data_IF_537855559950
#
_entry.id   IF_537855559950
#
_cell.length_a   1.000
_cell.length_b   1.000
_cell.length_c   1.000
_cell.angle_alpha   90.00
_cell.angle_beta   90.00
_cell.angle_gamma   90.00
#
_symmetry.space_group_name_H-M   'P 1'
#
loop_
_entity.id
_entity.type
_entity.pdbx_description
1 polymer ?
#
# COMPACT_ATOMS: atom_id res chain seq x y z
N UNK A 1 4.66 2.48 -19.57
CA UNK A 1 5.99 3.06 -19.22
C UNK A 1 5.44 4.48 -18.81
N UNK A 2 5.83 4.87 -18.18
CA UNK A 2 5.81 6.90 -18.08
C UNK A 2 4.55 6.85 -17.72
N UNK A 3 3.40 6.03 -17.01
CA UNK A 3 2.04 6.21 -16.80
C UNK A 3 1.30 5.98 -17.93
N UNK A 4 1.92 5.54 -19.02
CA UNK A 4 1.39 5.08 -20.41
C UNK A 4 1.36 3.34 -20.60
N UNK A 5 0.13 2.72 -20.93
CA UNK A 5 0.35 1.11 -20.80
C UNK A 5 0.65 0.93 -22.30
N UNK A 6 1.65 0.20 -22.55
CA UNK A 6 2.76 0.19 -23.22
C UNK A 6 2.12 -1.60 -24.21
N UNK A 7 1.77 -2.20 -23.37
CA UNK A 7 1.01 -3.64 -23.70
C UNK A 7 0.83 -4.56 -22.59
N UNK A 8 0.00 -6.06 -22.80
CA UNK A 8 -0.04 -6.80 -22.00
C UNK A 8 0.95 -7.99 -22.35
N UNK A 9 2.01 -8.59 -21.81
CA UNK A 9 3.16 -9.63 -21.76
C UNK A 9 2.71 -10.52 -21.00
N UNK A 10 3.38 -11.76 -21.85
CA UNK A 10 3.42 -13.06 -20.61
C UNK A 10 4.89 -12.81 -20.25
N UNK A 11 5.09 -13.26 -18.89
CA UNK A 11 6.63 -13.35 -18.14
C UNK A 11 7.31 -13.80 -19.30
N UNK A 12 7.59 -14.49 -20.26
CA UNK A 12 8.50 -15.05 -21.19
C UNK A 12 8.75 -14.14 -21.75
N UNK A 13 8.02 -13.59 -22.51
CA UNK A 13 7.80 -12.34 -23.86
C UNK A 13 8.71 -10.93 -22.67
N UNK A 14 7.81 -10.56 -21.68
CA UNK A 14 8.49 -9.31 -20.89
C UNK A 14 10.34 -9.70 -20.29
N UNK A 15 10.48 -10.64 -19.99
CA UNK A 15 11.72 -11.06 -20.18
C UNK A 15 12.82 -10.77 -21.60
N UNK A 16 12.02 -10.93 -22.49
CA UNK A 16 12.73 -10.63 -24.45
C UNK A 16 12.75 -9.08 -24.44
N UNK A 17 11.94 -8.65 -23.98
CA UNK A 17 11.33 -7.29 -24.34
C UNK A 17 12.51 -6.05 -23.27
N UNK A 18 12.72 -6.25 -21.87
CA UNK A 18 13.05 -5.54 -20.52
C UNK A 18 14.09 -4.78 -21.34
N UNK A 19 15.20 -5.41 -21.62
CA UNK A 19 16.24 -4.78 -21.84
C UNK A 19 15.90 -3.87 -22.98
N UNK A 20 15.34 -3.24 -24.01
CA UNK A 20 14.81 -2.34 -24.86
C UNK A 20 14.67 -1.33 -23.55
N UNK A 21 14.02 -1.43 -22.12
CA UNK A 21 13.44 -0.31 -21.33
C UNK A 21 14.58 0.40 -20.75
N UNK A 22 16.12 -0.23 -20.80
CA UNK A 22 16.92 0.52 -20.58
C UNK A 22 17.47 2.26 -20.90
N UNK A 23 16.84 2.59 -22.07
CA UNK A 23 17.46 3.75 -22.52
C UNK A 23 16.49 4.50 -21.44
N UNK A 24 15.54 3.98 -21.43
CA UNK A 24 13.94 4.75 -20.57
C UNK A 24 14.58 5.12 -19.08
N UNK A 25 14.75 4.12 -18.84
CA UNK A 25 15.57 3.68 -17.18
C UNK A 25 16.74 4.50 -17.02
N UNK A 26 17.36 5.01 -17.75
CA UNK A 26 18.90 5.96 -17.80
C UNK A 26 18.21 7.32 -17.72
N UNK A 27 17.30 7.49 -19.15
CA UNK A 27 16.91 9.12 -18.47
C UNK A 27 15.82 9.14 -17.33
N UNK A 28 15.10 8.61 -16.96
CA UNK A 28 14.84 8.88 -15.42
C UNK A 28 15.54 8.98 -14.79
N UNK A 29 16.57 7.79 -14.39
CA UNK A 29 18.34 8.11 -13.35
C UNK A 29 18.60 9.39 -13.96
N UNK A 30 18.77 9.68 -14.83
CA UNK A 30 19.76 11.31 -15.62
C UNK A 30 18.47 12.51 -15.24
N UNK A 31 17.51 12.40 -14.85
CA UNK A 31 16.50 13.50 -14.66
C UNK A 31 16.69 13.48 -13.06
N UNK A 32 16.49 12.19 -12.20
CA UNK A 32 16.81 12.04 -10.84
C UNK A 32 17.47 12.74 -10.61
N UNK A 33 18.86 12.33 -11.03
CA UNK A 33 20.21 12.78 -11.21
C UNK A 33 20.67 14.25 -11.06
N UNK A 34 19.96 15.02 -11.82
CA UNK A 34 19.92 16.56 -12.22
C UNK A 34 18.92 17.51 -11.19
N UNK A 35 18.45 16.56 -10.28
CA UNK A 35 17.42 17.63 -9.24
C UNK A 35 18.01 17.09 -7.69
N UNK A 36 18.83 15.89 -7.45
CA UNK A 36 18.92 15.76 -6.30
C UNK A 36 20.32 15.30 -5.94
N UNK A 37 20.97 15.58 -4.60
CA UNK A 37 22.49 14.75 -4.66
C UNK A 37 22.44 13.56 -4.28
N UNK A 38 21.66 12.45 -4.00
CA UNK A 38 21.46 11.42 -3.16
C UNK A 38 19.83 10.79 -4.08
N UNK A 39 20.36 9.94 -4.65
CA UNK A 39 19.25 8.63 -5.36
C UNK A 39 19.69 7.56 -4.32
N UNK A 40 18.72 6.98 -3.48
CA UNK A 40 18.41 5.78 -3.61
C UNK A 40 17.60 4.75 -4.05
N UNK A 41 18.64 4.05 -4.65
CA UNK A 41 17.79 2.63 -5.59
C UNK A 41 17.61 1.46 -4.64
N UNK A 42 16.22 1.13 -4.85
CA UNK A 42 16.11 -0.21 -4.28
C UNK A 42 15.24 -1.26 -5.45
N UNK A 43 16.29 -2.64 -5.26
CA UNK A 43 15.77 -3.59 -5.90
C UNK A 43 14.94 -4.10 -5.92
N UNK A 44 14.07 -5.07 -6.43
CA UNK A 44 13.19 -6.05 -6.54
C UNK A 44 13.15 -7.55 -6.99
N UNK A 45 12.77 -8.36 -5.44
CA UNK A 45 13.41 -9.59 -5.50
C UNK A 45 14.63 -10.06 -5.01
N UNK A 46 15.75 -11.15 -5.28
CA UNK A 46 16.65 -11.33 -4.80
C UNK A 46 17.79 -10.75 -6.18
N UNK A 47 19.15 -10.24 -5.69
CA UNK A 47 20.01 -10.41 -7.18
C UNK A 47 20.55 -11.63 -7.49
N UNK A 48 20.19 -12.70 -6.51
CA UNK A 48 20.94 -14.10 -6.69
C UNK A 48 20.26 -14.59 -7.73
N UNK A 49 19.07 -14.66 -8.06
CA UNK A 49 18.41 -15.29 -9.21
C UNK A 49 19.21 -15.76 -10.58
N UNK A 50 19.97 -16.28 -10.37
CA UNK A 50 21.27 -16.91 -11.14
C UNK A 50 20.26 -17.11 -12.78
N UNK A 51 19.07 -18.15 -12.58
CA UNK A 51 18.74 -18.11 -14.07
C UNK A 51 17.93 -16.95 -14.71
N UNK A 52 17.76 -15.84 -13.98
CA UNK A 52 16.91 -14.48 -14.49
C UNK A 52 18.62 -13.25 -14.87
N UNK A 53 19.08 -14.12 -14.76
CA UNK A 53 20.49 -12.80 -14.25
C UNK A 53 21.10 -12.03 -15.91
N UNK A 54 20.86 -12.60 -17.14
CA UNK A 54 21.31 -12.27 -18.04
C UNK A 54 20.81 -11.22 -18.57
N UNK A 55 19.38 -10.73 -18.00
CA UNK A 55 18.47 -9.75 -18.22
C UNK A 55 18.15 -9.33 -17.25
N UNK A 56 18.78 -8.62 -15.76
CA UNK A 56 18.67 -8.34 -15.16
C UNK A 56 19.15 -6.10 -15.59
N UNK A 57 17.93 -5.93 -14.67
CA UNK A 57 17.64 -4.01 -15.11
C UNK A 57 17.55 -3.77 -13.80
N UNK A 58 16.89 -4.48 -13.07
CA UNK A 58 16.19 -4.05 -11.87
C UNK A 58 17.80 -3.85 -10.35
N UNK A 59 18.17 -5.11 -10.20
CA UNK A 59 19.36 -5.37 -9.52
C UNK A 59 20.72 -4.74 -9.88
N UNK A 60 21.49 -6.13 -9.57
CA UNK A 60 23.11 -5.83 -10.14
C UNK A 60 23.32 -5.43 -11.30
N UNK A 61 22.20 -5.53 -12.45
CA UNK A 61 22.15 -4.77 -13.45
C UNK A 61 21.94 -3.93 -13.85
N UNK A 62 21.22 -3.44 -13.11
CA UNK A 62 21.01 -1.52 -12.66
C UNK A 62 22.09 -0.75 -12.29
N UNK A 63 22.73 -1.54 -10.72
CA UNK A 63 23.53 -1.02 -10.29
C UNK A 63 24.93 -1.01 -11.26
N UNK A 64 25.55 -1.54 -12.00
CA UNK A 64 25.91 -1.73 -13.42
C UNK A 64 26.14 -0.72 -14.09
N UNK A 65 24.80 0.25 -14.90
CA UNK A 65 24.36 0.78 -15.78
C UNK A 65 24.39 2.57 -15.40
N UNK A 66 24.51 2.26 -13.73
CA UNK A 66 24.51 3.81 -13.45
C UNK A 66 25.82 3.86 -12.26
N UNK A 67 26.49 2.94 -12.61
CA UNK A 67 27.73 2.54 -11.36
C UNK A 67 27.32 2.75 -9.74
N UNK A 68 26.27 2.57 -9.46
CA UNK A 68 26.00 2.47 -8.10
C UNK A 68 26.78 1.49 -7.40
N UNK A 69 27.16 1.74 -6.36
CA UNK A 69 27.47 1.21 -4.76
C UNK A 69 26.20 0.41 -4.25
N UNK A 70 26.46 -0.69 -3.95
CA UNK A 70 25.56 -1.86 -3.10
C UNK A 70 25.63 -1.94 -2.06
N UNK A 71 24.31 -1.69 -1.09
CA UNK A 71 24.36 -2.20 0.21
C UNK A 71 23.72 -3.66 0.25
N UNK A 72 23.94 -4.61 0.78
CA UNK A 72 23.24 -6.09 0.59
C UNK A 72 22.77 -6.32 1.98
N UNK A 73 21.59 -6.35 1.68
CA UNK A 73 20.48 -6.03 3.12
C UNK A 73 20.15 -7.78 3.29
N UNK A 74 19.96 -8.18 4.45
CA UNK A 74 19.35 -9.78 4.82
C UNK A 74 18.83 -9.39 5.78
N UNK A 75 17.29 -10.18 5.90
CA UNK A 75 16.19 -9.98 6.97
C UNK A 75 15.94 -11.11 7.65
N UNK A 76 16.56 -10.99 9.02
CA UNK A 76 17.04 -11.92 10.26
C UNK A 76 15.92 -12.89 10.50
N UNK A 77 14.87 -12.06 10.73
CA UNK A 77 13.18 -12.53 11.19
C UNK A 77 12.87 -13.26 10.81
N UNK A 78 13.47 -14.07 8.92
CA UNK A 78 12.87 -15.01 8.60
C UNK A 78 13.64 -16.49 9.03
N UNK A 79 15.03 -16.37 9.60
CA UNK A 79 15.97 -16.98 9.73
C UNK A 79 16.89 -17.15 8.96
N UNK A 80 18.06 -18.03 8.85
CA UNK A 80 19.06 -18.37 7.79
C UNK A 80 19.92 -17.21 6.75
N UNK A 81 19.96 -15.62 7.65
CA UNK A 81 20.55 -14.62 7.04
C UNK A 81 22.29 -14.92 6.49
N UNK A 82 22.70 -15.43 7.50
CA UNK A 82 23.98 -15.52 7.37
C UNK A 82 24.20 -16.31 6.03
N UNK A 83 23.46 -17.36 6.11
CA UNK A 83 23.62 -18.50 4.59
C UNK A 83 23.02 -17.53 2.87
N UNK A 84 22.18 -16.71 3.58
CA UNK A 84 21.42 -15.81 2.31
C UNK A 84 22.82 -14.87 1.91
N UNK A 85 23.00 -14.04 2.68
CA UNK A 85 24.19 -13.23 2.72
C UNK A 85 24.86 -13.80 2.04
N UNK A 86 26.13 -14.70 2.16
CA UNK A 86 27.03 -15.29 1.82
C UNK A 86 26.84 -15.99 0.56
N UNK A 87 25.72 -17.00 0.71
CA UNK A 87 25.00 -17.36 -0.97
C UNK A 87 25.06 -16.40 -1.64
N UNK A 88 24.12 -15.04 -1.49
CA UNK A 88 23.95 -14.47 -2.66
C UNK A 88 25.45 -13.59 -3.19
N UNK A 89 26.18 -13.34 -1.65
CA UNK A 89 27.26 -12.80 -2.48
C UNK A 89 28.36 -13.19 -3.41
N UNK A 90 28.29 -15.12 -3.22
CA UNK A 90 29.03 -16.33 -3.74
C UNK A 90 28.55 -16.60 -5.00
N UNK A 91 27.53 -16.12 -5.30
CA UNK A 91 26.85 -16.68 -7.21
C UNK A 91 26.73 -15.22 -7.55
N UNK A 92 27.11 -14.10 -7.05
CA UNK A 92 27.53 -12.88 -8.07
C UNK A 92 28.60 -13.00 -8.73
N UNK A 93 28.39 -12.56 -9.88
CA UNK A 93 30.04 -11.81 -10.83
C UNK A 93 30.90 -11.33 -10.02
N UNK A 94 32.40 -11.33 -10.26
CA UNK A 94 33.18 -10.73 -9.71
C UNK A 94 33.95 -8.82 -9.88
N UNK A 95 32.71 -8.70 -10.61
CA UNK A 95 32.18 -7.15 -11.14
C UNK A 95 31.48 -6.74 -9.88
N UNK A 96 29.89 -7.79 -9.98
CA UNK A 96 29.05 -7.22 -9.19
C UNK A 96 29.30 -7.12 -7.97
N UNK A 97 30.11 -8.33 -7.36
CA UNK A 97 30.57 -8.26 -6.05
C UNK A 97 31.44 -6.94 -5.44
N UNK A 98 31.68 -6.69 -6.46
CA UNK A 98 32.84 -5.91 -6.33
C UNK A 98 32.12 -4.07 -6.43
N UNK A 99 31.26 -4.56 -6.40
CA UNK A 99 30.22 -3.09 -5.91
C UNK A 99 29.45 -3.53 -4.69
N UNK A 100 29.33 -4.32 -3.81
CA UNK A 100 28.91 -4.33 -2.80
C UNK A 100 30.28 -3.83 -1.56
N UNK A 101 29.43 -2.18 -1.59
CA UNK A 101 30.36 -1.89 -0.33
C UNK A 101 29.94 -2.18 0.70
N UNK A 102 29.21 -2.85 1.22
CA UNK A 102 28.45 -3.52 2.45
C UNK A 102 27.77 -4.41 2.67
N UNK A 103 27.50 -5.34 3.70
CA UNK A 103 26.66 -6.13 3.98
C UNK A 103 25.63 -4.75 5.72
N UNK A 104 24.26 -5.42 5.56
CA UNK A 104 23.66 -5.30 6.90
C UNK A 104 22.60 -6.20 6.72
N UNK A 105 22.63 -6.59 8.10
CA UNK A 105 21.81 -7.16 9.13
C UNK A 105 20.07 -6.21 9.69
N UNK A 106 19.07 -6.92 8.97
CA UNK A 106 18.19 -6.32 9.46
C UNK A 106 16.92 -6.81 10.15
N UNK A 107 16.11 -6.13 11.18
CA UNK A 107 14.73 -6.54 12.27
C UNK A 107 15.73 -7.61 13.20
N UNK A 108 16.63 -6.97 13.56
CA UNK A 108 17.47 -7.80 14.70
C UNK A 108 16.57 -7.70 15.85
N UNK A 109 15.97 -8.77 16.63
CA UNK A 109 15.95 -9.02 17.77
C UNK A 109 17.01 -9.64 18.96
N UNK A 110 17.28 -9.26 20.20
CA UNK A 110 17.77 -9.62 21.01
C UNK A 110 19.24 -8.64 21.32
N UNK A 111 20.64 -9.47 22.26
CA UNK A 111 21.51 -8.82 22.24
C UNK A 111 22.30 -9.22 20.78
N UNK A 112 23.25 -7.99 20.30
CA UNK A 112 24.13 -7.82 19.18
C UNK A 112 25.59 -8.22 19.61
N UNK A 113 25.93 -8.51 20.68
CA UNK A 113 26.90 -9.08 21.52
C UNK A 113 27.14 -10.47 20.70
N UNK A 114 25.85 -11.32 21.17
CA UNK A 114 25.71 -12.93 20.38
C UNK A 114 25.87 -13.18 19.07
N UNK A 115 25.56 -12.01 18.14
CA UNK A 115 25.73 -12.05 17.00
C UNK A 115 27.16 -11.98 16.53
N UNK A 116 27.91 -11.03 17.30
CA UNK A 116 29.61 -10.57 16.46
C UNK A 116 30.04 -11.75 16.26
N UNK A 117 30.68 -12.34 16.84
CA UNK A 117 31.27 -13.64 16.28
C UNK A 117 31.28 -13.76 15.08
N UNK A 118 29.71 -14.30 14.94
CA UNK A 118 28.89 -14.71 13.45
C UNK A 118 28.85 -13.54 12.40
N UNK A 119 29.35 -12.20 12.91
CA UNK A 119 29.73 -11.19 11.49
C UNK A 119 30.96 -11.10 11.53
N UNK A 120 31.82 -11.25 12.20
CA UNK A 120 33.23 -11.34 11.75
C UNK A 120 33.55 -12.55 11.12
N UNK A 121 32.89 -13.81 11.33
CA UNK A 121 32.55 -15.03 10.42
C UNK A 121 32.29 -14.76 8.82
N UNK A 122 31.10 -13.94 8.74
CA UNK A 122 30.48 -13.63 7.66
C UNK A 122 31.34 -12.54 6.48
N UNK A 123 32.14 -11.67 7.42
CA UNK A 123 33.41 -10.97 7.03
C UNK A 123 34.25 -11.89 6.19
N UNK A 124 34.86 -12.43 6.74
CA UNK A 124 35.77 -13.30 6.92
C UNK A 124 35.73 -14.24 5.07
N UNK A 125 34.36 -15.12 5.33
CA UNK A 125 33.84 -15.80 4.37
C UNK A 125 33.44 -14.56 3.18
N UNK A 126 32.94 -13.65 3.12
CA UNK A 126 32.17 -12.74 2.10
C UNK A 126 33.56 -11.93 1.37
N UNK A 127 34.41 -11.43 2.40
CA UNK A 127 35.51 -10.52 2.21
C UNK A 127 34.56 -8.80 2.25
N UNK A 128 33.53 -9.12 2.12
CA UNK A 128 32.73 -8.10 2.38
C UNK A 128 32.32 -7.63 3.62
N UNK A 129 32.91 -6.20 4.14
CA UNK A 129 32.19 -5.77 5.54
C UNK A 129 30.57 -6.08 5.97
N UNK A 130 30.50 -6.08 7.56
CA UNK A 130 29.11 -5.64 7.58
C UNK A 130 29.35 -4.88 8.49
N UNK A 131 28.31 -3.81 7.51
CA UNK A 131 28.53 -2.04 8.12
C UNK A 131 27.23 -1.87 8.98
N UNK A 132 26.72 -2.68 10.19
CA UNK A 132 25.59 -2.57 10.73
C UNK A 132 24.38 -3.88 11.10
N UNK A 133 24.20 -3.45 12.21
CA UNK A 133 22.74 -4.95 12.77
C UNK A 133 21.73 -3.37 13.25
N UNK A 134 20.79 -4.08 12.11
CA UNK A 134 19.52 -3.13 12.29
C UNK A 134 18.36 -4.03 13.71
N UNK A 135 18.22 -3.01 14.66
CA UNK A 135 16.93 -3.59 15.47
C UNK A 135 15.90 -3.65 14.50
N UNK A 136 14.95 -4.38 15.30
CA UNK A 136 13.57 -4.28 14.73
C UNK A 136 12.48 -3.07 15.50
N UNK A 137 12.44 -2.53 14.31
CA UNK A 137 11.51 -1.23 15.39
C UNK A 137 10.27 -1.55 14.92
N UNK A 138 9.47 -0.59 15.88
CA UNK A 138 8.13 -0.74 15.85
C UNK A 138 7.65 0.67 14.86
N UNK A 139 8.37 0.88 14.27
CA UNK A 139 7.85 2.19 13.56
C UNK A 139 6.96 1.76 12.63
N UNK A 140 5.69 2.28 12.57
CA UNK A 140 4.16 1.97 11.69
C UNK A 140 4.62 2.70 10.63
N UNK A 141 5.15 1.77 9.38
CA UNK A 141 5.87 2.01 8.32
C UNK A 141 4.40 1.15 7.39
N UNK A 142 4.05 1.70 6.78
CA UNK A 142 2.86 1.60 5.64
C UNK A 142 3.40 -0.16 4.87
N UNK A 143 2.34 -1.08 4.86
CA UNK A 143 2.70 -1.72 3.93
C UNK A 143 3.06 -2.06 2.73
N UNK A 144 3.81 -2.81 2.08
CA UNK A 144 3.99 -2.60 0.25
C UNK A 144 2.92 -3.57 -0.16
N UNK A 145 2.81 -4.65 0.46
CA UNK A 145 1.55 -5.50 -0.01
C UNK A 145 0.46 -6.02 0.41
N UNK A 146 -0.52 -6.50 -0.08
CA UNK A 146 -2.03 -7.22 0.33
C UNK A 146 -1.87 -8.55 1.59
N UNK A 147 -0.27 -8.91 1.67
CA UNK A 147 0.59 -10.25 2.78
C UNK A 147 0.00 -10.01 4.09
N UNK A 148 0.23 -8.50 4.14
CA UNK A 148 0.52 -7.97 4.90
C UNK A 148 0.24 -8.84 6.43
N UNK A 149 0.93 -8.61 7.39
CA UNK A 149 0.44 -9.15 9.04
C UNK A 149 -0.72 -8.10 9.66
N UNK A 150 -1.03 -6.83 9.04
CA UNK A 150 -1.52 -5.80 9.21
C UNK A 150 -3.10 -6.33 9.27
N UNK A 151 -3.33 -7.06 8.39
CA UNK A 151 -4.81 -7.48 7.74
C UNK A 151 -5.00 -8.90 8.79
N UNK A 152 -4.13 -9.22 9.68
CA UNK A 152 -4.38 -10.25 10.34
C UNK A 152 -4.43 -10.10 12.32
N UNK A 153 -4.62 -8.76 12.52
CA UNK A 153 -4.17 -8.33 13.76
C UNK A 153 -5.30 -7.76 13.82
N UNK A 154 -5.57 -8.25 15.32
CA UNK A 154 -7.18 -7.47 16.53
C UNK A 154 -6.45 -6.38 16.90
N UNK A 155 -6.90 -5.33 16.41
CA UNK A 155 -6.21 -3.79 16.80
C UNK A 155 -6.81 -3.84 18.48
N UNK A 156 -6.14 -3.40 19.17
CA UNK A 156 -6.92 -2.81 21.14
C UNK A 156 -8.18 -2.68 20.77
N UNK A 157 -9.19 -2.53 21.46
CA UNK A 157 -10.55 -2.16 21.84
C UNK A 157 -10.06 -0.55 22.20
N UNK A 158 -10.87 -0.11 21.34
CA UNK A 158 -11.20 1.26 21.25
C UNK A 158 -12.68 1.94 20.97
N UNK A 159 -13.02 2.97 21.72
CA UNK A 159 -14.94 3.27 21.57
C UNK A 159 -15.80 3.21 20.33
N UNK A 160 -14.85 3.23 19.27
CA UNK A 160 -15.10 2.87 17.74
C UNK A 160 -14.50 1.71 17.05
N UNK A 161 -15.70 1.01 16.76
CA UNK A 161 -15.35 -0.86 15.49
C UNK A 161 -15.82 -0.56 14.39
N UNK A 162 -14.14 -0.47 14.07
CA UNK A 162 -14.49 -0.61 12.25
C UNK A 162 -14.26 -1.31 11.74
N UNK A 163 -15.56 -2.28 11.06
CA UNK A 163 -15.34 -3.63 10.08
C UNK A 163 -14.65 -3.27 8.30
N UNK A 164 -13.52 -3.44 8.26
CA UNK A 164 -13.23 -3.93 7.07
C UNK A 164 -12.96 -4.95 6.29
N UNK A 165 -13.88 -5.38 5.07
CA UNK A 165 -14.33 -6.42 4.77
C UNK A 165 -12.96 -7.13 3.98
N UNK A 166 -11.86 -7.81 4.33
CA UNK A 166 -10.71 -8.85 3.69
C UNK A 166 -11.46 -9.25 2.45
N UNK A 167 -11.68 -8.54 1.17
CA UNK A 167 -11.59 -9.23 0.14
C UNK A 167 -10.16 -10.08 -0.25
N UNK A 168 -10.42 -11.20 -0.94
CA UNK A 168 -9.30 -12.15 -1.18
C UNK A 168 -8.54 -11.30 -2.21
N UNK A 169 -8.77 -10.41 -2.97
CA UNK A 169 -8.48 -9.38 -4.40
C UNK A 169 -7.85 -8.01 -3.61
N UNK A 170 -8.33 -7.64 -2.22
CA UNK A 170 -8.44 -6.33 -1.54
C UNK A 170 -7.09 -5.46 -1.94
N UNK A 171 -6.86 -4.40 -2.01
CA UNK A 171 -6.12 -3.23 -2.64
C UNK A 171 -6.67 -2.08 -1.63
N UNK A 172 -5.30 -1.13 -2.41
CA UNK A 172 -5.10 0.38 -1.39
C UNK A 172 -5.93 0.03 -0.35
N UNK A 173 -5.27 -0.77 0.71
CA UNK A 173 -5.67 -1.43 2.54
C UNK A 173 -4.98 -0.25 3.13
N UNK A 174 -4.00 0.51 2.64
CA UNK A 174 -3.02 1.56 3.24
C UNK A 174 -3.72 3.03 3.38
N UNK A 175 -5.16 2.98 2.32
CA UNK A 175 -6.32 4.30 3.01
C UNK A 175 -7.03 3.94 4.17
N UNK A 176 -6.37 3.07 5.10
CA UNK A 176 -7.40 2.91 6.28
C UNK A 176 -6.32 2.96 7.53
N UNK A 177 -4.98 3.08 7.51
CA UNK A 177 -3.49 3.41 8.26
C UNK A 177 -3.87 5.10 9.18
N UNK A 178 -4.55 5.85 8.22
CA UNK A 178 -5.08 6.75 9.46
C UNK A 178 -6.23 6.93 10.04
N UNK A 179 -7.17 5.98 9.83
CA UNK A 179 -8.18 5.68 10.52
C UNK A 179 -7.45 4.53 11.82
N UNK A 180 -6.90 3.81 11.44
CA UNK A 180 -5.91 3.22 12.50
C UNK A 180 -4.89 4.05 13.55
N UNK A 181 -4.64 4.87 13.15
CA UNK A 181 -3.75 5.91 13.89
C UNK A 181 -4.63 6.33 14.90
N UNK A 182 -6.09 6.78 14.79
CA UNK A 182 -6.67 7.76 14.85
C UNK A 182 -7.29 6.81 16.67
N UNK A 183 -7.17 7.59 17.81
CA UNK A 183 -7.20 6.85 19.31
C UNK A 183 -8.49 6.54 19.29
N UNK A 184 -9.48 6.96 19.00
CA UNK A 184 -10.62 6.37 19.11
C UNK A 184 -11.10 5.31 18.35
N UNK A 185 -10.64 4.73 16.68
CA UNK A 185 -11.42 4.38 15.74
C UNK A 185 -10.43 2.71 16.26
N UNK A 186 -11.31 1.91 15.92
CA UNK A 186 -10.44 0.55 16.26
C UNK A 186 -10.53 -0.43 15.14
N UNK A 187 -9.71 -0.42 13.80
CA UNK A 187 -9.86 -0.97 12.46
C UNK A 187 -9.27 -2.55 12.63
N UNK A 188 -10.51 -3.25 12.16
CA UNK A 188 -10.44 -4.66 12.38
C UNK A 188 -10.71 -5.51 10.79
N UNK A 189 -10.21 -6.47 10.11
CA UNK A 189 -10.67 -7.48 8.93
C UNK A 189 -11.18 -8.16 8.89
N UNK A 190 -12.65 -8.51 8.67
CA UNK A 190 -13.50 -8.94 8.67
C UNK A 190 -13.53 -9.95 7.21
N UNK A 191 -13.13 -11.18 7.44
CA UNK A 191 -13.22 -12.31 6.24
C UNK A 191 -14.25 -13.11 6.32
N UNK A 192 -15.23 -13.27 7.22
CA UNK A 192 -16.24 -14.11 7.84
C UNK A 192 -17.76 -13.33 8.39
N UNK A 193 -18.63 -13.23 8.10
CA UNK A 193 -20.13 -12.94 8.50
C UNK A 193 -19.76 -13.23 10.22
N UNK A 194 -19.40 -13.88 10.60
CA UNK A 194 -19.22 -13.91 12.26
C UNK A 194 -18.85 -13.49 12.50
N UNK A 195 -17.90 -12.66 11.74
CA UNK A 195 -16.64 -11.33 12.09
C UNK A 195 -17.11 -10.30 12.11
N UNK A 196 -18.41 -9.78 11.41
CA UNK A 196 -19.16 -8.85 11.95
C UNK A 196 -20.40 -8.23 12.68
N UNK A 197 -19.70 -8.51 14.24
CA UNK A 197 -20.91 -8.71 15.22
C UNK A 197 -20.82 -7.36 15.62
N UNK A 198 -22.19 -6.17 15.37
CA UNK A 198 -21.83 -5.41 16.04
C UNK A 198 -20.83 -4.02 15.54
N UNK A 199 -20.16 -3.74 14.07
CA UNK A 199 -19.29 -2.92 14.37
C UNK A 199 -19.79 -1.66 13.83
N UNK A 200 -19.46 -0.09 14.27
CA UNK A 200 -20.07 1.02 14.12
C UNK A 200 -20.02 1.42 12.86
N UNK A 201 -19.23 1.18 11.86
CA UNK A 201 -18.83 0.97 10.59
C UNK A 201 -18.48 -0.38 9.30
N UNK A 202 -19.08 -0.27 8.54
CA UNK A 202 -18.76 -1.62 8.25
C UNK A 202 -17.79 -1.00 6.56
N UNK A 203 -16.19 -1.34 6.27
CA UNK A 203 -16.00 -0.75 5.17
C UNK A 203 -15.67 -1.72 4.43
N UNK A 204 -16.07 -1.40 2.55
CA UNK A 204 -16.37 -2.43 1.57
C UNK A 204 -14.99 -2.12 0.86
N UNK A 205 -13.70 -1.94 0.99
CA UNK A 205 -12.52 -1.75 0.11
C UNK A 205 -12.49 -1.45 -0.87
N UNK A 206 -11.27 -0.86 -2.13
CA UNK A 206 -10.83 -1.64 -3.08
C UNK A 206 -10.46 -2.87 -3.75
N UNK A 207 -10.71 -3.49 -4.39
CA UNK A 207 -9.95 -4.83 -5.17
C UNK A 207 -9.15 -4.88 -6.47
N UNK A 208 -8.93 -5.88 -6.73
CA UNK A 208 -8.13 -5.77 -8.28
C UNK A 208 -9.21 -6.75 -9.06
N UNK A 209 -10.20 -7.48 -8.57
CA UNK A 209 -11.10 -7.71 -9.50
C UNK A 209 -12.68 -7.97 -8.71
N UNK A 210 -13.52 -6.77 -9.16
CA UNK A 210 -14.61 -6.84 -8.45
C UNK A 210 -15.88 -7.45 -8.42
N UNK A 211 -15.94 -8.29 -9.40
CA UNK A 211 -16.69 -8.93 -9.89
C UNK A 211 -16.64 -10.29 -9.15
N UNK A 212 -15.17 -10.66 -9.17
CA UNK A 212 -15.09 -12.14 -8.60
C UNK A 212 -14.95 -11.87 -6.92
N UNK A 213 -14.87 -10.98 -6.37
CA UNK A 213 -14.62 -10.75 -4.86
C UNK A 213 -16.04 -10.15 -4.13
N UNK A 214 -17.29 -10.05 -5.61
CA UNK A 214 -18.57 -9.53 -5.39
C UNK A 214 -19.29 -10.99 -5.02
N UNK A 215 -18.69 -12.06 -6.18
CA UNK A 215 -19.59 -13.15 -5.72
C UNK A 215 -18.76 -13.90 -4.54
N UNK A 216 -17.64 -14.18 -3.99
CA UNK A 216 -17.39 -13.94 -3.15
C UNK A 216 -17.93 -13.85 -1.85
N UNK A 217 -18.31 -12.52 -1.87
CA UNK A 217 -19.04 -12.26 -0.91
C UNK A 217 -20.32 -13.08 -0.68
N UNK A 218 -21.00 -13.37 -1.97
CA UNK A 218 -22.17 -14.15 -1.67
C UNK A 218 -21.67 -15.45 -1.15
N UNK A 219 -20.89 -16.10 -1.57
CA UNK A 219 -20.72 -16.96 -1.57
C UNK A 219 -20.10 -17.56 -0.06
N UNK A 220 -19.69 -16.20 0.93
CA UNK A 220 -19.58 -16.28 2.26
C UNK A 220 -20.20 -15.92 3.23
N UNK A 221 -21.37 -15.58 2.94
CA UNK A 221 -22.49 -15.08 3.44
C UNK A 221 -21.98 -13.81 3.70
N UNK A 222 -21.21 -12.79 3.55
CA UNK A 222 -20.92 -11.69 4.23
C UNK A 222 -21.69 -10.42 3.45
N UNK A 223 -22.41 -11.26 2.18
CA UNK A 223 -23.28 -9.53 1.31
C UNK A 223 -23.83 -9.98 2.05
N UNK A 224 -25.16 -11.13 2.77
CA UNK A 224 -26.72 -11.26 3.52
C UNK A 224 -26.27 -10.18 4.66
N UNK A 225 -25.18 -10.79 5.79
CA UNK A 225 -24.80 -10.26 6.72
C UNK A 225 -24.97 -8.99 6.52
N UNK A 226 -24.00 -7.57 5.69
CA UNK A 226 -24.05 -6.73 5.46
C UNK A 226 -25.07 -6.04 4.60
N UNK A 227 -25.98 -6.46 4.22
CA UNK A 227 -27.01 -5.86 4.05
C UNK A 227 -28.51 -5.62 4.88
N UNK A 228 -28.06 -6.73 6.17
CA UNK A 228 -29.26 -7.17 7.07
C UNK A 228 -28.30 -5.74 8.32
N UNK A 229 -26.69 -5.51 7.94
CA UNK A 229 -26.68 -4.35 8.86
C UNK A 229 -27.10 -3.08 8.80
N UNK A 230 -26.95 -2.99 7.57
CA UNK A 230 -27.08 -1.85 6.65
C UNK A 230 -28.84 -1.45 6.84
N UNK A 231 -29.40 -2.40 6.55
CA UNK A 231 -30.89 -2.30 6.98
C UNK A 231 -31.46 -1.95 8.43
N UNK A 232 -30.34 -2.31 9.22
CA UNK A 232 -30.54 -1.83 10.58
C UNK A 232 -30.07 -0.87 11.28
N UNK A 233 -29.17 0.25 9.80
CA UNK A 233 -28.75 1.36 10.60
C UNK A 233 -27.09 1.77 10.53
N UNK A 234 -26.31 0.46 10.74
CA UNK A 234 -25.24 0.88 10.17
C UNK A 234 -24.76 1.27 9.22
N UNK A 235 -23.70 2.10 9.23
CA UNK A 235 -23.06 2.47 7.94
C UNK A 235 -22.34 1.68 7.26
N UNK A 236 -22.33 1.63 6.05
CA UNK A 236 -21.39 1.05 5.29
C UNK A 236 -21.02 2.32 4.30
N UNK A 237 -19.52 1.98 3.83
CA UNK A 237 -18.82 2.52 3.21
C UNK A 237 -18.13 1.96 2.25
N UNK A 238 -17.94 1.86 0.78
CA UNK A 238 -17.59 1.43 -0.33
C UNK A 238 -16.25 2.42 -1.05
N UNK A 239 -15.62 2.00 -1.16
CA UNK A 239 -14.37 2.85 -2.33
C UNK A 239 -13.90 1.93 -3.31
N UNK A 240 -13.86 2.88 -4.24
CA UNK A 240 -13.30 2.28 -5.86
C UNK A 240 -14.32 1.07 -5.82
N UNK A 241 -13.55 -0.60 -6.10
CA UNK A 241 -14.25 -1.92 -6.40
C UNK A 241 -15.80 -1.90 -5.34
N UNK A 242 -15.28 -1.63 -4.12
CA UNK A 242 -16.35 -1.45 -2.80
C UNK A 242 -17.80 -0.86 -3.11
N UNK A 243 -17.52 0.50 -3.57
CA UNK A 243 -18.31 1.29 -3.90
C UNK A 243 -19.13 0.20 -5.53
N UNK A 244 -18.26 0.22 -6.22
CA UNK A 244 -19.25 -0.92 -7.39
C UNK A 244 -20.18 -2.16 -7.09
N UNK A 245 -19.50 -2.46 -6.06
CA UNK A 245 -20.74 -3.54 -5.76
C UNK A 245 -21.79 -3.07 -4.61
N UNK A 246 -21.86 -1.89 -3.87
CA UNK A 246 -22.76 -1.76 -3.54
C UNK A 246 -23.72 -1.03 -4.68
N UNK A 247 -23.63 -0.91 -5.75
CA UNK A 247 -24.69 -0.66 -6.73
C UNK A 247 -26.08 -1.65 -7.36
N UNK A 248 -26.52 -1.49 -8.24
CA UNK A 248 -27.40 -2.06 -8.69
C UNK A 248 -26.93 -3.45 -9.47
N UNK A 249 -25.92 -2.90 -10.74
CA UNK A 249 -25.33 -3.99 -11.62
C UNK A 249 -24.14 -2.87 -11.96
N UNK A 250 -23.42 -4.36 -12.12
CA UNK A 250 -22.17 -4.09 -12.62
C UNK A 250 -22.19 -4.90 -14.19
N UNK A 251 -21.62 -4.47 -15.33
CA UNK A 251 -21.83 -4.48 -16.24
C UNK A 251 -20.48 -4.48 -17.16
N UNK A 252 -19.74 -5.64 -17.77
CA UNK A 252 -18.56 -5.80 -18.08
C UNK A 252 -18.50 -6.35 -19.46
N UNK A 253 -19.17 -6.00 -20.61
CA UNK A 253 -19.36 -6.13 -21.92
C UNK A 253 -17.83 -5.94 -22.95
N UNK A 254 -16.53 -5.66 -22.60
CA UNK A 254 -15.73 -6.20 -22.89
C UNK A 254 -14.67 -6.68 -22.63
N UNK A 255 -15.26 -7.54 -21.44
CA UNK A 255 -14.35 -8.86 -20.13
C UNK A 255 -13.25 -7.75 -19.74
N UNK A 256 -13.18 -6.97 -19.24
CA UNK A 256 -12.31 -6.37 -18.38
C UNK A 256 -11.48 -6.45 -17.64
N UNK A 257 -12.62 -7.32 -16.78
CA UNK A 257 -12.70 -8.37 -15.70
C UNK A 257 -12.81 -9.42 -15.76
N UNK A 258 -14.30 -9.79 -15.70
CA UNK A 258 -14.65 -11.49 -15.82
C UNK A 258 -15.35 -11.57 -17.30
N UNK A 259 -15.98 -10.10 -17.51
CA UNK A 259 -16.89 -10.50 -18.87
C UNK A 259 -18.69 -11.01 -18.09
N UNK A 260 -19.41 -10.35 -18.94
CA UNK A 260 -21.17 -10.82 -18.84
C UNK A 260 -21.23 -9.31 -17.86
N UNK A 261 -22.47 -9.69 -17.22
CA UNK A 261 -23.05 -8.93 -15.80
C UNK A 261 -23.21 -9.70 -14.73
N UNK A 262 -23.46 -8.56 -13.80
CA UNK A 262 -23.61 -9.19 -12.31
C UNK A 262 -24.71 -8.31 -12.02
N UNK A 263 -25.52 -8.84 -10.95
CA UNK A 263 -26.09 -7.94 -10.00
C UNK A 263 -25.45 -7.37 -8.91
N UNK A 264 -25.32 -6.16 -8.32
CA UNK A 264 -24.84 -6.11 -6.98
C UNK A 264 -25.38 -5.78 -6.11
N UNK A 265 -25.31 -5.64 -5.33
CA UNK A 265 -25.72 -5.36 -3.65
C UNK A 265 -27.53 -4.51 -3.51
N UNK A 266 -27.31 -3.32 -4.52
CA UNK A 266 -28.40 -3.39 -4.44
C UNK A 266 -28.79 -2.03 -2.98
N UNK A 267 -27.63 -1.36 -2.71
CA UNK A 267 -27.69 -0.65 -1.58
C UNK A 267 -27.74 0.73 -1.76
N UNK A 268 -26.92 0.74 -3.14
CA UNK A 268 -27.18 2.49 -3.83
C UNK A 268 -27.92 2.06 -5.48
N UNK A 269 -28.34 3.48 -5.63
CA UNK A 269 -28.86 3.39 -6.88
C UNK A 269 -28.35 4.08 -8.13
N UNK A 270 -27.00 3.05 -7.74
CA UNK A 270 -26.34 2.94 -9.09
C UNK A 270 -25.58 2.03 -9.77
N UNK A 271 -25.09 2.01 -11.17
CA UNK A 271 -25.08 1.00 -12.21
C UNK A 271 -23.37 1.40 -12.10
N UNK A 272 -22.61 0.27 -12.54
CA UNK A 272 -21.35 0.06 -13.11
C UNK A 272 -20.83 -0.24 -14.56
N UNK A 273 -20.88 0.34 -15.38
CA UNK A 273 -19.92 -0.26 -16.67
C UNK A 273 -18.41 -0.18 -17.23
N UNK A 274 -17.77 -1.41 -16.61
CA UNK A 274 -16.32 -1.88 -16.91
C UNK A 274 -15.98 -1.20 -18.19
N UNK A 275 -14.71 -0.34 -18.45
CA UNK A 275 -14.03 0.13 -19.66
C UNK A 275 -12.49 -0.25 -19.58
N UNK A 276 -12.10 -0.50 -21.02
CA UNK A 276 -11.25 -0.53 -20.60
C UNK A 276 -9.95 0.57 -20.33
N UNK A 277 -10.74 1.87 -20.75
CA UNK A 277 -9.57 3.05 -20.02
C UNK A 277 -9.71 3.46 -18.67
N UNK A 278 -8.34 3.08 -18.43
CA UNK A 278 -7.95 3.45 -17.04
C UNK A 278 -8.08 4.42 -17.01
N UNK A 279 -8.91 5.35 -15.49
CA UNK A 279 -8.80 6.44 -14.98
C UNK A 279 -8.03 6.55 -13.88
N UNK A 280 -6.64 7.64 -13.70
CA UNK A 280 -5.71 7.57 -13.16
C UNK A 280 -5.49 9.33 -12.82
N UNK A 281 -5.95 9.74 -11.95
CA UNK A 281 -5.38 11.23 -11.36
C UNK A 281 -5.26 11.63 -9.67
N UNK A 282 -4.85 13.00 -9.79
CA UNK A 282 -4.97 13.40 -7.91
C UNK A 282 -6.06 14.42 -8.27
N UNK A 283 -6.61 14.68 -7.44
CA UNK A 283 -8.19 15.29 -7.23
C UNK A 283 -8.01 15.93 -5.79
N UNK A 284 -8.74 17.10 -5.81
CA UNK A 284 -9.05 17.90 -4.44
C UNK A 284 -10.39 18.14 -4.81
N UNK A 285 -11.09 17.77 -3.28
CA UNK A 285 -12.78 17.60 -3.59
C UNK A 285 -13.09 18.22 -2.10
N UNK A 286 -14.43 18.38 -1.99
CA UNK A 286 -15.41 18.57 -0.61
C UNK A 286 -16.59 17.76 -0.47
N UNK A 287 -16.52 17.21 0.13
CA UNK A 287 -17.44 16.52 0.95
C UNK A 287 -18.78 17.68 0.38
N UNK A 288 -19.73 16.87 0.19
CA UNK A 288 -21.08 17.39 -0.07
C UNK A 288 -22.28 16.74 0.89
N UNK A 289 -21.97 15.23 1.09
CA UNK A 289 -23.34 14.84 1.70
C UNK A 289 -22.85 15.07 3.27
N UNK A 290 -24.15 14.86 3.74
CA UNK A 290 -23.66 14.68 5.53
C UNK A 290 -23.49 13.25 5.98
N UNK A 291 -22.96 12.76 6.94
CA UNK A 291 -22.04 13.58 8.01
C UNK A 291 -20.81 14.02 7.69
N UNK A 292 -20.32 14.21 6.24
CA UNK A 292 -19.11 14.37 6.15
C UNK A 292 -18.82 16.12 5.54
N UNK A 293 -20.55 16.70 5.10
CA UNK A 293 -20.13 18.03 4.89
C UNK A 293 -19.30 19.11 5.10
N UNK A 294 -18.78 19.62 3.98
CA UNK A 294 -17.28 20.35 3.91
C UNK A 294 -16.47 20.18 4.54
N UNK A 295 -15.98 18.84 4.45
CA UNK A 295 -14.73 18.19 4.32
C UNK A 295 -13.73 18.52 3.34
N UNK A 296 -13.23 19.32 3.60
CA UNK A 296 -11.85 19.15 2.54
C UNK A 296 -11.13 17.84 2.13
N UNK A 297 -10.93 16.97 0.59
CA UNK A 297 -9.70 15.92 1.03
C UNK A 297 -8.93 16.31 -0.23
N UNK A 298 -7.95 15.63 -0.26
CA UNK A 298 -6.39 15.60 -1.32
C UNK A 298 -6.69 14.10 -1.30
N UNK A 299 -7.28 13.35 -2.93
CA UNK A 299 -7.58 12.20 -3.07
C UNK A 299 -6.70 11.91 -4.54
N UNK A 300 -7.03 10.53 -4.64
CA UNK A 300 -6.66 10.17 -6.03
C UNK A 300 -7.78 9.10 -6.96
N UNK A 301 -8.34 9.22 -7.83
CA UNK A 301 -9.40 8.51 -8.71
C UNK A 301 -7.98 7.06 -9.50
N UNK A 302 -8.35 5.71 -9.36
CA UNK A 302 -7.34 4.92 -9.68
C UNK A 302 -8.43 3.33 -10.31
N UNK A 303 -9.72 3.89 -11.28
CA UNK A 303 -10.44 2.35 -11.60
C UNK A 303 -10.72 2.48 -13.31
N UNK A 304 -11.16 1.40 -13.71
CA UNK A 304 -11.66 1.06 -14.74
C UNK A 304 -13.45 0.99 -15.20
N UNK A 305 -13.90 1.30 -14.19
CA UNK A 305 -15.46 1.33 -14.28
C UNK A 305 -16.26 3.04 -14.24
N UNK A 306 -17.03 2.93 -14.85
CA UNK A 306 -18.13 4.14 -14.77
C UNK A 306 -19.24 3.81 -14.23
N UNK A 307 -19.04 5.29 -13.43
CA UNK A 307 -20.90 4.63 -12.61
C UNK A 307 -21.51 5.44 -12.80
N UNK A 308 -22.75 5.37 -13.12
CA UNK A 308 -24.02 6.02 -13.35
C UNK A 308 -25.19 5.78 -12.27
N UNK A 309 -25.03 7.14 -11.54
CA UNK A 309 -25.91 7.24 -10.25
C UNK A 309 -27.21 8.01 -10.84
N UNK A 310 -28.38 7.39 -10.43
CA UNK A 310 -29.59 7.10 -10.60
C UNK A 310 -30.45 8.00 -9.69
N UNK A 311 -30.09 7.83 -8.32
CA UNK A 311 -30.52 8.68 -7.66
C UNK A 311 -29.77 8.41 -6.02
N UNK A 312 -29.71 9.40 -5.12
CA UNK A 312 -28.86 9.48 -3.99
C UNK A 312 -28.55 10.93 -4.14
N UNK A 313 -27.63 11.33 -3.05
CA UNK A 313 -26.68 12.55 -2.99
C UNK A 313 -25.34 12.23 -3.56
N UNK A 314 -24.67 13.28 -4.35
CA UNK A 314 -22.96 13.12 -4.87
C UNK A 314 -22.77 13.32 -3.28
N UNK A 315 -21.37 12.10 -2.83
CA UNK A 315 -20.82 12.57 -1.74
C UNK A 315 -19.86 13.28 -1.74
N UNK A 316 -19.17 13.60 -2.62
CA UNK A 316 -17.94 14.76 -3.04
C UNK A 316 -18.15 15.60 -4.43
N UNK A 317 -17.82 16.93 -4.09
CA UNK A 317 -17.95 17.96 -5.19
C UNK A 317 -16.41 17.91 -5.49
N UNK A 318 -16.11 17.86 -6.68
CA UNK A 318 -14.53 18.11 -7.35
C UNK A 318 -14.20 19.67 -7.50
N UNK A 319 -13.36 19.85 -7.57
CA UNK A 319 -12.63 21.29 -7.76
C UNK A 319 -12.92 21.42 -9.12
N UNK A 320 -13.22 21.27 -9.85
CA UNK A 320 -13.89 21.29 -11.28
C UNK A 320 -15.23 21.15 -11.74
N UNK A 321 -16.31 20.96 -10.73
CA UNK A 321 -17.64 20.85 -10.30
C UNK A 321 -18.07 19.92 -10.02
N UNK A 322 -17.29 18.92 -11.08
CA UNK A 322 -18.09 17.20 -11.26
C UNK A 322 -18.50 16.79 -9.83
N UNK A 323 -19.40 16.30 -9.74
CA UNK A 323 -19.77 15.12 -8.87
C UNK A 323 -19.66 14.24 -8.65
N UNK A 324 -18.84 13.45 -7.72
CA UNK A 324 -18.48 12.22 -7.21
C UNK A 324 -19.31 11.20 -6.19
N UNK A 325 -19.25 10.04 -6.79
CA UNK A 325 -19.62 9.26 -5.31
C UNK A 325 -21.00 9.35 -5.41
N UNK A 326 -21.85 8.77 -4.24
CA UNK A 326 -23.21 8.24 -4.43
C UNK A 326 -23.55 8.00 -2.72
N UNK A 327 -24.40 9.41 -1.86
CA UNK A 327 -24.72 9.10 -0.52
C UNK A 327 -26.07 9.17 -0.52
N UNK A 328 -26.64 7.59 -0.02
CA UNK A 328 -28.32 7.66 0.14
C UNK A 328 -28.33 6.44 1.83
N UNK A 329 -28.84 7.41 2.39
CA UNK A 329 -29.47 6.74 3.83
C UNK A 329 -27.85 6.92 4.63
N UNK A 330 -27.72 5.79 5.38
CA UNK A 330 -26.33 5.04 5.71
C UNK A 330 -24.96 4.46 5.01
N UNK A 331 -25.74 4.95 3.68
CA UNK A 331 -24.65 4.18 3.02
C UNK A 331 -24.14 4.97 1.77
N UNK A 332 -22.85 4.98 1.49
CA UNK A 332 -21.63 6.29 1.31
C UNK A 332 -20.72 5.04 0.00
N UNK A 333 -20.67 5.62 -1.14
CA UNK A 333 -19.73 5.14 -2.33
C UNK A 333 -18.58 6.61 -2.69
N UNK A 334 -17.88 5.72 -3.47
CA UNK A 334 -16.96 6.87 -3.82
C UNK A 334 -15.52 5.39 -4.69
N UNK A 335 -15.40 6.42 -5.49
CA UNK A 335 -13.98 5.81 -6.22
C UNK A 335 -12.44 6.69 -5.61
N UNK A 336 -12.97 7.98 -4.97
CA UNK A 336 -11.87 8.13 -3.77
C UNK A 336 -10.74 7.51 -3.36
N UNK A 337 -9.56 7.91 -3.78
CA UNK A 337 -8.35 7.00 -2.16
C UNK A 337 -7.67 8.12 -1.69
N UNK A 338 -7.31 7.63 -0.41
CA UNK A 338 -6.39 8.73 0.21
C UNK A 338 -7.28 9.39 1.22
N UNK A 339 -8.90 9.19 0.97
CA UNK A 339 -10.11 10.13 1.57
C UNK A 339 -9.50 10.88 2.74
N UNK A 340 -8.43 10.05 4.14
CA UNK A 340 -8.64 9.65 5.76
C UNK A 340 -7.04 10.89 5.27
N UNK A 341 -6.43 10.80 4.75
CA UNK A 341 -4.86 11.55 4.57
C UNK A 341 -5.09 12.52 4.77
N UNK A 342 -5.75 14.27 4.72
CA UNK A 342 -5.64 14.89 5.14
C UNK A 342 -6.41 15.47 6.88
N UNK A 343 -6.66 14.42 7.07
CA UNK A 343 -7.57 14.30 8.37
C UNK A 343 -9.14 14.77 8.31
N UNK A 344 -9.42 15.95 8.03
CA UNK A 344 -10.50 16.45 8.29
C UNK A 344 -11.72 15.72 8.34
N UNK A 345 -11.61 14.45 6.61
CA UNK A 345 -12.36 13.65 7.10
C UNK A 345 -12.67 12.92 7.97
N UNK A 346 -11.34 11.79 8.55
CA UNK A 346 -11.23 11.43 9.76
C UNK A 346 -11.90 12.19 10.91
N UNK A 347 -11.26 12.64 11.04
CA UNK A 347 -12.47 13.87 12.31
C UNK A 347 -13.57 14.01 12.48
N UNK A 348 -14.33 14.25 11.37
CA UNK A 348 -15.84 14.41 10.77
C UNK A 348 -16.30 12.67 10.87
N UNK A 349 -16.19 11.55 10.20
CA UNK A 349 -15.89 10.23 10.65
C UNK A 349 -16.49 9.70 11.86
N UNK A 350 -14.86 10.13 12.36
CA UNK A 350 -14.57 9.75 14.18
C UNK A 350 -15.79 10.77 15.20
N UNK A 351 -15.85 12.13 14.77
CA UNK A 351 -17.11 12.67 15.49
C UNK A 351 -18.25 12.10 15.60
N UNK A 352 -18.66 12.20 14.07
CA UNK A 352 -20.19 11.71 13.79
C UNK A 352 -20.36 10.20 14.64
N UNK A 353 -19.47 9.17 14.14
CA UNK A 353 -19.41 7.65 14.66
C UNK A 353 -19.26 7.98 16.58
N UNK A 354 -18.71 8.42 17.16
CA UNK A 354 -19.40 8.61 18.77
C UNK A 354 -20.39 9.36 18.99
N UNK A 355 -20.74 10.23 18.30
CA UNK A 355 -22.04 10.85 18.50
C UNK A 355 -23.12 9.78 18.52
N UNK A 356 -23.31 8.90 17.38
CA UNK A 356 -23.75 7.49 17.22
C UNK A 356 -24.28 6.50 18.25
N UNK A 357 -22.60 6.68 18.91
CA UNK A 357 -22.89 5.84 20.46
C UNK A 357 -23.45 6.47 21.33
N UNK A 358 -23.27 7.90 21.16
CA UNK A 358 -23.91 8.84 22.35
C UNK A 358 -22.74 9.55 23.31
N UNK A 359 -21.04 9.16 22.63
CA UNK A 359 -19.97 9.75 23.30
C UNK A 359 -19.72 11.25 23.02
N UNK A 360 -18.71 11.62 23.59
CA UNK A 360 -18.34 12.71 23.31
C UNK A 360 -17.28 12.85 22.36
N UNK A 361 -17.31 13.44 20.97
CA UNK A 361 -15.95 13.33 20.52
C UNK A 361 -14.72 14.82 21.11
N UNK A 362 -15.34 15.71 22.09
CA UNK A 362 -14.48 17.15 21.84
C UNK A 362 -13.15 15.92 23.03
N UNK A 363 -13.74 15.09 24.03
CA UNK A 363 -12.75 14.03 24.13
C UNK A 363 -11.21 13.68 23.40
N UNK A 364 -11.46 13.68 22.36
CA UNK A 364 -10.60 12.78 21.34
C UNK A 364 -9.56 14.15 20.32
N UNK A 365 -8.28 13.89 20.76
CA UNK A 365 -7.47 14.90 19.91
C UNK A 365 -7.17 13.72 19.46
N UNK A 366 -6.78 13.77 18.01
CA UNK A 366 -6.27 13.04 17.00
C UNK A 366 -4.82 13.84 15.79
N UNK A 367 -3.40 13.29 16.18
CA UNK A 367 -2.67 13.62 15.47
C UNK A 367 -2.94 13.51 14.28
N UNK A 368 -2.31 15.02 13.15
CA UNK A 368 -2.61 14.83 11.63
C UNK A 368 -1.42 13.79 11.49
N UNK A 369 -2.40 12.89 10.22
CA UNK A 369 -1.39 11.88 9.95
C UNK A 369 -0.45 12.10 8.78
N UNK A 370 -0.19 13.08 8.71
CA UNK A 370 0.91 13.63 8.02
C UNK A 370 2.04 13.53 9.25
N UNK A 371 1.38 14.20 10.07
CA UNK A 371 2.80 14.44 11.39
C UNK A 371 3.04 13.72 12.26
N UNK A 372 1.72 11.88 11.96
CA UNK A 372 2.98 10.66 12.43
C UNK A 372 3.57 9.97 11.57
N UNK A 373 2.83 9.86 10.21
CA UNK A 373 3.91 9.37 9.50
C UNK A 373 5.27 9.61 9.35
N UNK A 374 5.44 10.85 9.49
CA UNK A 374 6.60 11.71 8.61
C UNK A 374 7.46 11.56 10.52
N UNK A 375 7.10 11.12 11.66
CA UNK A 375 7.26 10.86 13.17
C UNK A 375 7.57 9.09 12.69
N UNK A 376 7.13 8.69 12.29
CA UNK A 376 6.97 7.24 11.86
C UNK A 376 8.54 7.16 11.56
N UNK A 377 8.27 7.66 9.77
CA UNK A 377 9.53 7.67 9.05
C UNK A 377 10.98 8.21 9.75
N UNK A 378 10.95 9.55 10.69
CA UNK A 378 12.27 9.97 11.81
C UNK A 378 12.80 8.53 12.71
N UNK A 379 11.47 8.15 13.55
CA UNK A 379 12.28 6.76 13.92
C UNK A 379 12.31 5.90 13.66
N UNK A 380 12.34 5.38 12.15
CA UNK A 380 13.06 4.38 11.26
C UNK A 380 14.37 5.12 10.78
N UNK A 381 14.43 6.54 10.49
CA UNK A 381 15.68 6.87 10.03
C UNK A 381 16.79 7.00 11.42
N UNK A 382 16.29 7.49 12.60
CA UNK A 382 16.95 7.35 13.80
C UNK A 382 17.79 5.74 13.69
N UNK A 383 16.94 4.87 14.38
CA UNK A 383 16.98 3.76 14.32
C UNK A 383 18.30 2.90 13.32
N UNK A 384 18.48 3.20 12.20
CA UNK A 384 18.80 3.13 11.00
C UNK A 384 20.40 3.84 11.33
N UNK A 385 20.11 4.99 11.29
CA UNK A 385 21.47 6.06 11.37
C UNK A 385 22.53 5.48 12.70
N UNK A 386 21.64 5.13 14.25
CA UNK A 386 21.93 4.61 15.30
C UNK A 386 22.95 3.20 14.82
N UNK A 387 22.93 2.31 13.79
CA UNK A 387 23.27 1.04 13.91
C UNK A 387 23.95 0.82 12.40
N UNK A 388 24.29 1.51 11.64
CA UNK A 388 25.24 1.62 10.69
C UNK A 388 26.22 2.68 11.02
N UNK A 389 27.65 2.51 10.19
CA UNK A 389 29.07 3.13 9.56
C UNK A 389 28.45 3.73 9.01
N UNK A 390 27.51 4.84 9.12
CA UNK A 390 27.27 5.64 8.05
C UNK A 390 28.62 6.55 7.61
N UNK A 391 29.26 7.10 8.26
CA UNK A 391 30.82 7.44 7.83
C UNK A 391 31.03 6.61 6.53
N UNK A 392 30.98 5.33 6.59
CA UNK A 392 31.73 4.43 5.15
C UNK A 392 31.08 4.36 4.44
N UNK A 393 29.98 4.37 4.52
CA UNK A 393 28.58 4.45 3.39
C UNK A 393 28.96 5.52 2.59
N UNK A 394 28.80 6.88 3.29
CA UNK A 394 29.12 7.45 2.68
C UNK A 394 30.63 8.27 2.02
N UNK A 395 31.54 8.25 2.12
CA UNK A 395 33.17 7.91 1.96
C UNK A 395 32.76 6.45 0.70
N UNK A 396 32.14 5.87 0.49
CA UNK A 396 31.50 4.83 -0.59
C UNK A 396 30.99 6.00 -1.42
N UNK A 397 30.10 6.12 -1.27
CA UNK A 397 29.33 7.40 -2.33
C UNK A 397 30.17 8.20 -2.48
N UNK A 398 30.81 8.80 -2.06
CA UNK A 398 31.47 9.89 -2.80
C UNK A 398 32.63 9.03 -3.53
N UNK A 399 33.75 8.02 -3.07
CA UNK A 399 34.35 7.12 -4.31
C UNK A 399 33.80 6.77 -5.29
N UNK A 400 32.48 6.15 -5.34
CA UNK A 400 31.76 6.18 -6.86
C UNK A 400 31.47 7.51 -7.77
N UNK A 401 30.92 8.37 -6.92
CA UNK A 401 31.07 9.90 -7.70
C UNK A 401 32.18 10.03 -8.31
N UNK A 402 33.26 10.08 -7.80
CA UNK A 402 34.56 10.22 -8.81
C UNK A 402 34.96 9.56 -9.53
N UNK A 403 34.74 7.94 -9.77
CA UNK A 403 35.56 7.29 -10.57
C UNK A 403 34.52 7.09 -11.58
#
# INVERSE_FOLDING_TARGET
MNGEVRGQYRAADYFKMKRTLIPEILRAFQSLSAENDVIVIEGAGSPAEINLKADDIVNMGLAKLVNAPVLLVGDIDRGGVFAQLYGTTALLEPDERARIIGTVINKFRGDVDLLRPGLAMLEEKTGVPVLGVVPYTHADIDDEDSLSPRLAKRQAQRPIDIAVIRLPRISNFTDFAPLESHPALGVRYAARAAELRGPDLIVLPGTKSTMEDLLWLRQSGLEAEIKKLAASGTPVLGICGGYQMLGEALDDPEAVERGGSLLGMGLLPCRTRFVRQKHRRQVTAAAAAQPFAGAAVTAYEIHMGETTRAGGAALFRMQDGREEGTALGNVFGTYLHGLFDTGELTQKLAAWLLENRGLDPAGVKPEDYTVYRERQYDLLADAVRASLDMPRIYEAMEAYRNG
#
